data_IF_869153464558
#
_entry.id   IF_869153464558
#
_cell.length_a   1.000
_cell.length_b   1.000
_cell.length_c   1.000
_cell.angle_alpha   90.00
_cell.angle_beta   90.00
_cell.angle_gamma   90.00
#
_symmetry.space_group_name_H-M   'P 1'
#
loop_
_entity.id
_entity.type
_entity.pdbx_description
1 polymer ?
#
# COMPACT_ATOMS: atom_id res chain seq x y z
N UNK A 1 -4.79 -18.95 16.32
CA UNK A 1 -5.68 -18.29 14.82
C UNK A 1 -4.35 -18.75 14.00
N UNK A 2 -5.19 -19.49 12.63
CA UNK A 2 -4.48 -20.50 11.93
C UNK A 2 -4.20 -19.30 10.84
N UNK A 3 -3.24 -19.33 9.98
CA UNK A 3 -2.77 -18.89 8.84
C UNK A 3 -3.89 -18.40 7.82
N UNK A 4 -4.82 -19.12 7.90
CA UNK A 4 -5.97 -19.40 6.89
C UNK A 4 -7.10 -18.14 7.01
N UNK A 5 -6.81 -17.89 8.00
CA UNK A 5 -8.12 -16.94 8.65
C UNK A 5 -7.53 -15.37 8.46
N UNK A 6 -5.95 -15.56 8.18
CA UNK A 6 -5.94 -13.98 7.54
C UNK A 6 -6.41 -13.22 6.49
N UNK A 7 -7.13 -12.03 6.62
CA UNK A 7 -7.79 -11.06 5.50
C UNK A 7 -6.46 -10.64 4.42
N UNK A 8 -6.37 -11.40 3.42
CA UNK A 8 -5.21 -10.93 2.39
C UNK A 8 -5.16 -10.32 1.68
N UNK A 9 -6.92 -9.12 1.47
CA UNK A 9 -7.43 -8.38 0.27
C UNK A 9 -7.84 -8.96 -1.18
N UNK A 10 -7.74 -10.01 -0.98
CA UNK A 10 -7.44 -10.98 -2.33
C UNK A 10 -8.16 -12.16 -1.99
N UNK A 11 -9.36 -12.48 -3.14
CA UNK A 11 -9.58 -13.66 -3.29
C UNK A 11 -9.98 -14.13 -4.72
N UNK A 12 -10.18 -15.39 -5.02
CA UNK A 12 -10.64 -16.16 -6.40
C UNK A 12 -11.94 -16.46 -6.07
N UNK A 13 -12.90 -15.75 -7.17
CA UNK A 13 -13.99 -16.55 -7.39
C UNK A 13 -13.99 -17.04 -8.89
N UNK A 14 -14.59 -18.82 -8.61
CA UNK A 14 -15.14 -19.10 -9.57
C UNK A 14 -16.47 -18.13 -10.60
N UNK A 15 -16.62 -18.25 -11.30
CA UNK A 15 -17.82 -18.01 -12.43
C UNK A 15 -17.78 -18.71 -13.71
N UNK A 16 -19.78 -18.60 -14.17
CA UNK A 16 -19.97 -19.56 -15.27
C UNK A 16 -19.29 -18.22 -16.46
N UNK A 17 -19.15 -19.64 -17.76
CA UNK A 17 -19.19 -18.70 -19.20
C UNK A 17 -19.69 -17.27 -19.32
N UNK A 18 -21.32 -17.44 -18.87
CA UNK A 18 -21.99 -16.66 -19.21
C UNK A 18 -21.41 -14.92 -18.21
N UNK A 19 -21.42 -15.42 -16.98
CA UNK A 19 -21.34 -14.11 -16.17
C UNK A 19 -19.53 -13.42 -16.35
N UNK A 20 -18.80 -14.19 -16.80
CA UNK A 20 -17.55 -13.49 -17.43
C UNK A 20 -17.88 -12.87 -18.82
N UNK A 21 -18.45 -13.18 -19.51
CA UNK A 21 -19.10 -12.78 -20.60
C UNK A 21 -19.66 -11.40 -20.84
N UNK A 22 -20.62 -11.24 -19.01
CA UNK A 22 -20.99 -10.11 -19.05
C UNK A 22 -19.99 -9.40 -18.09
N UNK A 23 -19.34 -9.21 -17.58
CA UNK A 23 -18.62 -8.56 -17.02
C UNK A 23 -17.53 -8.40 -18.19
N UNK A 24 -17.05 -8.64 -19.35
CA UNK A 24 -16.08 -8.25 -20.32
C UNK A 24 -17.02 -7.39 -21.33
N UNK A 25 -18.59 -7.52 -21.36
CA UNK A 25 -19.12 -6.26 -22.47
C UNK A 25 -19.22 -5.37 -21.52
N UNK A 26 -20.12 -5.44 -20.00
CA UNK A 26 -20.42 -4.09 -19.35
C UNK A 26 -19.49 -3.51 -18.60
N UNK A 27 -18.17 -4.07 -18.37
CA UNK A 27 -17.03 -3.85 -17.41
C UNK A 27 -17.83 -3.50 -15.97
N UNK A 28 -18.88 -3.89 -15.45
CA UNK A 28 -19.00 -4.98 -13.82
C UNK A 28 -19.81 -6.10 -14.16
N UNK A 29 -19.51 -6.83 -12.91
CA UNK A 29 -20.44 -7.80 -12.53
C UNK A 29 -20.80 -7.84 -10.97
N UNK A 30 -22.36 -7.58 -11.00
CA UNK A 30 -22.83 -7.91 -9.17
C UNK A 30 -22.40 -8.99 -8.68
N UNK A 31 -22.15 -8.82 -7.16
CA UNK A 31 -21.93 -10.12 -6.48
C UNK A 31 -23.30 -10.38 -5.32
N UNK A 32 -23.51 -10.78 -5.95
CA UNK A 32 -25.39 -11.66 -4.94
C UNK A 32 -24.88 -12.39 -4.86
N UNK A 33 -25.22 -12.80 -3.11
CA UNK A 33 -24.91 -14.20 -2.85
C UNK A 33 -24.38 -14.87 -1.49
N UNK A 34 -24.95 -13.64 -0.47
CA UNK A 34 -24.84 -14.09 1.24
C UNK A 34 -23.04 -13.59 1.48
N UNK A 35 -22.48 -14.07 0.45
CA UNK A 35 -21.21 -13.29 0.87
C UNK A 35 -20.87 -12.41 1.33
N UNK A 36 -20.31 -11.52 1.95
CA UNK A 36 -19.99 -10.18 2.41
C UNK A 36 -18.57 -10.16 1.71
N UNK A 37 -18.41 -8.92 0.63
CA UNK A 37 -17.32 -8.40 0.56
C UNK A 37 -16.93 -6.81 0.98
N UNK A 38 -15.49 -6.47 1.16
CA UNK A 38 -15.22 -5.43 1.55
C UNK A 38 -14.87 -4.40 0.28
N UNK A 39 -15.09 -3.32 0.49
CA UNK A 39 -14.89 -2.29 -0.46
C UNK A 39 -13.31 -2.26 -0.59
N UNK A 40 -12.58 -2.57 -2.08
CA UNK A 40 -11.29 -2.26 -2.24
C UNK A 40 -10.84 -3.98 -2.67
N UNK A 41 -11.48 -4.69 -1.85
CA UNK A 41 -11.50 -6.01 -1.81
C UNK A 41 -11.06 -6.75 -3.65
N UNK A 42 -10.03 -7.27 -3.74
CA UNK A 42 -9.39 -7.88 -4.84
C UNK A 42 -9.87 -8.88 -5.34
N UNK A 43 -10.50 -9.13 -5.80
CA UNK A 43 -10.96 -10.47 -6.73
C UNK A 43 -10.31 -10.97 -8.19
N UNK A 44 -9.50 -12.08 -8.43
CA UNK A 44 -10.07 -12.80 -9.87
C UNK A 44 -10.81 -13.73 -9.91
N UNK A 45 -11.43 -12.99 -11.11
CA UNK A 45 -12.46 -13.80 -11.70
C UNK A 45 -11.86 -14.80 -12.65
N UNK A 46 -12.72 -16.43 -11.97
CA UNK A 46 -11.95 -17.34 -13.11
C UNK A 46 -13.17 -18.17 -13.28
N UNK A 47 -12.69 -17.96 -15.37
CA UNK A 47 -13.93 -19.14 -15.81
C UNK A 47 -13.79 -20.23 -15.54
N UNK A 48 -14.79 -21.19 -15.22
CA UNK A 48 -14.94 -22.80 -14.68
C UNK A 48 -15.09 -23.45 -16.12
N UNK A 49 -15.13 -22.49 -16.99
CA UNK A 49 -15.28 -23.68 -18.57
C UNK A 49 -13.71 -23.80 -18.65
N UNK A 50 -12.81 -22.60 -19.04
CA UNK A 50 -11.81 -22.52 -18.98
C UNK A 50 -10.85 -21.39 -17.97
N UNK A 51 -10.02 -22.10 -16.84
CA UNK A 51 -9.54 -21.50 -15.93
C UNK A 51 -7.81 -20.46 -16.46
N UNK A 52 -7.47 -20.96 -17.68
CA UNK A 52 -7.03 -19.94 -18.27
C UNK A 52 -7.26 -18.24 -18.36
N UNK A 53 -8.42 -18.37 -18.68
CA UNK A 53 -9.50 -17.20 -18.68
C UNK A 53 -9.66 -16.33 -17.61
N UNK A 54 -9.41 -15.62 -17.09
CA UNK A 54 -8.76 -14.89 -15.85
C UNK A 54 -9.03 -13.16 -15.95
N UNK A 55 -9.75 -13.11 -15.04
CA UNK A 55 -9.73 -11.22 -15.21
C UNK A 55 -9.54 -10.77 -14.08
N UNK A 56 -8.93 -9.68 -13.45
CA UNK A 56 -8.53 -8.73 -12.88
C UNK A 56 -9.30 -7.67 -12.60
N UNK A 57 -9.81 -7.85 -10.77
CA UNK A 57 -11.25 -6.93 -10.74
C UNK A 57 -11.07 -6.46 -9.54
N UNK A 58 -11.70 -5.47 -8.75
CA UNK A 58 -12.01 -5.24 -7.67
C UNK A 58 -13.45 -4.88 -7.11
N UNK A 59 -13.34 -5.20 -5.27
CA UNK A 59 -14.82 -4.86 -5.50
C UNK A 59 -14.86 -3.43 -5.01
N UNK A 60 -16.32 -2.26 -5.73
CA UNK A 60 -16.12 -1.22 -5.73
C UNK A 60 -16.41 -0.83 -4.26
N UNK A 61 -16.99 0.84 -4.69
CA UNK A 61 -17.11 1.61 -3.07
C UNK A 61 -18.65 0.78 -2.44
N UNK A 62 -19.47 0.29 -2.70
CA UNK A 62 -20.49 -0.51 -2.24
C UNK A 62 -20.54 -1.72 -1.75
N UNK A 63 -19.50 -2.57 -1.77
CA UNK A 63 -19.00 -3.88 -1.96
C UNK A 63 -20.39 -4.83 -2.53
N UNK A 64 -20.91 -4.04 -3.56
CA UNK A 64 -22.07 -4.84 -3.80
C UNK A 64 -21.75 -5.44 -5.92
N UNK A 65 -20.60 -4.73 -6.32
CA UNK A 65 -20.26 -4.71 -7.69
C UNK A 65 -19.02 -5.45 -7.78
N UNK A 66 -18.30 -6.34 -8.52
CA UNK A 66 -16.79 -6.21 -9.32
C UNK A 66 -16.43 -5.09 -10.52
N UNK A 67 -15.48 -4.18 -10.61
CA UNK A 67 -15.40 -3.55 -11.23
C UNK A 67 -13.75 -4.13 -11.71
N UNK A 68 -13.52 -3.33 -13.20
CA UNK A 68 -12.05 -3.25 -13.36
C UNK A 68 -10.69 -2.99 -12.51
N UNK A 69 -9.78 -3.64 -12.51
CA UNK A 69 -8.97 -2.65 -11.69
C UNK A 69 -8.32 -1.53 -12.92
N UNK A 70 -7.14 -0.37 -12.75
CA UNK A 70 -6.41 0.03 -13.30
C UNK A 70 -5.35 -0.47 -14.46
N UNK A 71 -6.00 -0.37 -16.12
CA UNK A 71 -4.61 -1.03 -16.59
C UNK A 71 -3.11 -0.63 -16.22
N UNK A 72 -2.45 -1.40 -16.46
CA UNK A 72 -1.01 -0.79 -15.91
C UNK A 72 -0.02 -1.94 -16.77
N UNK A 73 -0.27 -2.79 -17.58
CA UNK A 73 0.65 -3.51 -18.38
C UNK A 73 1.07 -2.76 -19.75
N UNK A 74 1.39 -1.86 -19.27
CA UNK A 74 2.34 -0.83 -20.38
C UNK A 74 3.78 -0.25 -19.18
N UNK A 75 2.83 -0.51 -18.12
CA UNK A 75 4.07 -0.10 -17.13
C UNK A 75 3.74 0.78 -16.16
N UNK A 76 3.86 1.07 -15.07
CA UNK A 76 4.06 2.01 -14.24
C UNK A 76 5.36 3.04 -14.16
N UNK A 77 5.96 4.37 -14.31
CA UNK A 77 7.42 4.31 -14.23
C UNK A 77 8.15 3.29 -14.91
N UNK A 78 7.91 2.84 -15.77
CA UNK A 78 9.32 2.18 -16.49
C UNK A 78 8.78 0.47 -16.02
N UNK A 79 8.60 0.16 -14.53
CA UNK A 79 7.89 -1.18 -14.15
C UNK A 79 6.52 -1.39 -14.21
N UNK A 80 6.92 -2.34 -15.37
CA UNK A 80 5.77 -3.37 -15.14
C UNK A 80 5.52 -4.63 -14.67
N UNK A 81 3.98 -4.98 -14.50
CA UNK A 81 4.18 -5.62 -13.23
C UNK A 81 4.17 -7.25 -13.83
N UNK A 82 4.67 -8.13 -12.88
CA UNK A 82 5.17 -9.15 -13.17
C UNK A 82 3.73 -10.64 -12.71
N UNK A 83 3.42 -10.03 -12.13
CA UNK A 83 2.17 -10.80 -11.82
C UNK A 83 0.95 -10.34 -10.73
N UNK A 84 -0.69 -10.76 -10.59
CA UNK A 84 -1.55 -10.41 -10.40
C UNK A 84 -1.56 -9.51 -9.09
N UNK A 85 -0.84 -9.69 -8.06
CA UNK A 85 -0.53 -8.76 -7.03
C UNK A 85 0.27 -7.61 -7.23
N UNK A 86 1.31 -7.69 -7.90
CA UNK A 86 1.69 -6.30 -8.98
C UNK A 86 0.73 -5.41 -9.23
N UNK A 87 -0.30 -5.95 -10.36
CA UNK A 87 -1.08 -5.34 -10.74
C UNK A 87 -2.50 -4.63 -9.49
N UNK A 88 -2.72 -5.48 -9.10
CA UNK A 88 -3.17 -5.43 -7.71
C UNK A 88 -2.63 -4.25 -6.92
N UNK A 89 -1.56 -4.36 -7.18
CA UNK A 89 -0.63 -2.86 -5.89
C UNK A 89 -0.47 -2.16 -6.81
N UNK A 90 -0.32 -1.93 -8.04
CA UNK A 90 -0.38 -0.35 -9.01
C UNK A 90 -1.94 -0.28 -8.72
N UNK A 91 -3.32 -0.88 -9.04
CA UNK A 91 -4.00 -0.09 -8.82
C UNK A 91 -4.46 0.23 -7.37
N UNK A 92 -3.75 -0.22 -6.82
CA UNK A 92 -4.16 0.42 -5.43
C UNK A 92 -3.25 2.00 -5.05
N UNK A 93 -2.18 1.80 -5.87
CA UNK A 93 -1.29 2.84 -5.28
C UNK A 93 -1.64 3.75 -6.47
N UNK A 94 -2.36 3.61 -7.68
CA UNK A 94 -3.04 4.83 -8.76
C UNK A 94 -4.03 5.32 -8.64
N UNK A 95 -5.13 4.70 -7.51
CA UNK A 95 -6.26 5.27 -7.20
C UNK A 95 -6.14 5.94 -6.33
N UNK A 96 -6.78 7.42 -6.51
CA UNK A 96 -6.46 8.79 -5.13
C UNK A 96 -7.86 8.34 -4.49
N UNK A 97 -8.97 7.59 -4.46
CA UNK A 97 -9.70 7.59 -3.41
C UNK A 97 -8.94 6.68 -2.63
N UNK A 98 -8.07 5.85 -2.93
CA UNK A 98 -7.15 4.81 -1.75
C UNK A 98 -6.62 6.05 -0.96
N UNK A 99 -6.67 6.10 -0.01
CA UNK A 99 -5.69 7.11 0.86
C UNK A 99 -4.64 6.06 1.54
N UNK A 100 -5.21 5.28 1.79
CA UNK A 100 -4.17 4.22 2.97
C UNK A 100 -4.04 2.74 2.40
N UNK A 101 -2.74 2.75 1.97
CA UNK A 101 -1.94 1.44 1.61
C UNK A 101 -1.19 0.87 2.01
N UNK A 102 -1.19 -0.56 2.17
CA UNK A 102 -0.50 -1.57 2.98
C UNK A 102 0.50 -2.45 2.19
N UNK A 103 1.36 -2.33 1.63
CA UNK A 103 2.14 -3.35 0.48
C UNK A 103 3.04 -4.23 1.75
N UNK A 104 2.33 -5.37 1.57
CA UNK A 104 2.77 -6.68 2.46
C UNK A 104 3.65 -7.99 1.22
N UNK A 105 5.08 -8.19 2.04
CA UNK A 105 5.53 -8.89 0.78
C UNK A 105 6.82 -9.74 1.42
N UNK A 106 7.35 -10.09 1.00
CA UNK A 106 8.51 -10.90 1.03
C UNK A 106 9.74 -10.37 0.78
N UNK A 107 11.12 -9.98 1.12
CA UNK A 107 11.80 -9.44 0.57
C UNK A 107 12.49 -9.71 -1.16
N UNK A 108 13.42 -8.38 -1.73
CA UNK A 108 12.91 -8.25 -3.13
C UNK A 108 11.39 -8.64 -3.65
N UNK A 109 10.31 -8.50 -3.26
CA UNK A 109 8.93 -8.63 -4.50
C UNK A 109 9.04 -7.10 -5.04
N UNK A 110 9.64 -6.24 -4.72
CA UNK A 110 9.65 -5.13 -5.42
C UNK A 110 8.24 -4.08 -5.50
N UNK A 111 8.26 -4.15 -3.70
CA UNK A 111 7.38 -3.28 -2.88
C UNK A 111 7.78 -1.82 -2.73
N UNK A 112 8.70 -1.42 -2.42
CA UNK A 112 9.53 0.06 -2.37
C UNK A 112 9.63 0.49 -3.78
N UNK A 113 9.70 -0.09 -4.56
CA UNK A 113 10.41 0.39 -6.10
C UNK A 113 8.42 0.22 -6.72
N UNK A 114 7.93 -0.44 -6.11
CA UNK A 114 6.46 -0.33 -6.99
C UNK A 114 5.92 0.94 -6.40
N UNK A 115 6.06 1.59 -5.24
CA UNK A 115 5.21 2.22 -4.51
C UNK A 115 5.97 3.78 -5.24
N UNK A 116 7.51 3.30 -5.52
CA UNK A 116 7.96 5.20 -5.67
C UNK A 116 8.24 5.01 -7.15
N UNK A 117 7.78 3.97 -7.93
CA UNK A 117 7.22 3.94 -9.59
C UNK A 117 6.36 4.67 -9.59
N UNK A 118 5.12 4.50 -8.80
CA UNK A 118 3.87 4.87 -8.58
C UNK A 118 3.61 6.61 -8.26
N UNK A 119 4.03 6.76 -6.86
CA UNK A 119 4.39 8.05 -5.96
C UNK A 119 4.75 9.22 -7.52
N UNK A 120 6.12 8.57 -8.28
CA UNK A 120 6.78 9.08 -8.87
C UNK A 120 6.05 9.76 -10.04
N UNK A 121 5.17 8.72 -10.86
CA UNK A 121 4.23 9.00 -11.65
C UNK A 121 3.15 9.93 -11.25
N UNK A 122 2.71 9.52 -10.30
CA UNK A 122 1.67 10.59 -9.44
C UNK A 122 1.94 11.99 -8.95
N UNK A 123 3.07 12.67 -8.90
CA UNK A 123 3.73 13.76 -8.65
C UNK A 123 4.35 14.52 -10.20
N UNK A 124 5.09 13.83 -11.08
CA UNK A 124 5.84 14.22 -11.69
C UNK A 124 4.85 14.63 -13.19
N UNK A 125 4.44 13.30 -13.76
CA UNK A 125 3.71 12.98 -14.56
C UNK A 125 1.94 13.75 -14.63
N UNK A 126 1.30 13.09 -13.51
CA UNK A 126 -0.05 13.30 -13.52
C UNK A 126 -0.02 14.27 -12.33
N UNK A 127 0.46 15.12 -11.97
CA UNK A 127 0.75 16.40 -11.09
C UNK A 127 -0.44 16.50 -10.05
N UNK A 128 -0.28 14.88 -9.40
CA UNK A 128 -1.58 14.86 -8.42
C UNK A 128 -1.19 14.95 -7.35
N UNK A 129 -0.25 14.98 -6.98
CA UNK A 129 0.82 15.06 -5.35
C UNK A 129 2.00 16.60 -6.19
N UNK A 130 2.06 17.17 -4.60
CA UNK A 130 3.13 18.51 -4.69
C UNK A 130 4.68 17.35 -4.88
N UNK A 131 4.66 16.33 -4.23
CA UNK A 131 6.16 15.77 -3.90
C UNK A 131 5.76 14.15 -3.39
N UNK A 132 6.82 13.09 -3.72
CA UNK A 132 7.05 12.32 -2.86
C UNK A 132 7.94 12.50 -1.84
N UNK A 133 7.29 11.37 -0.37
CA UNK A 133 8.20 11.92 0.93
C UNK A 133 8.43 10.41 1.28
N UNK A 134 9.68 9.96 1.24
CA UNK A 134 9.71 8.70 1.38
C UNK A 134 10.75 8.85 2.64
N UNK A 135 10.24 8.24 3.64
CA UNK A 135 10.44 7.73 4.81
C UNK A 135 10.98 6.39 5.70
N UNK A 136 12.04 6.55 6.77
CA UNK A 136 12.27 5.21 6.61
C UNK A 136 12.53 4.92 8.16
N UNK A 137 12.34 3.88 9.32
CA UNK A 137 12.42 3.93 11.02
C UNK A 137 13.81 4.16 10.59
N UNK A 138 14.54 4.76 11.22
CA UNK A 138 15.76 4.62 11.96
C UNK A 138 15.45 3.20 12.99
N UNK A 139 16.32 2.18 13.13
CA UNK A 139 16.59 1.46 13.83
C UNK A 139 18.22 1.29 13.98
N UNK A 140 17.63 1.86 15.26
CA UNK A 140 19.09 1.74 16.13
C UNK A 140 19.64 -0.18 16.45
N UNK A 141 20.37 -0.37 15.65
CA UNK A 141 21.33 -1.81 15.63
C UNK A 141 21.99 -1.42 16.94
N UNK A 142 21.66 -1.52 18.22
CA UNK A 142 22.29 -1.98 19.46
C UNK A 142 23.75 -0.23 19.55
N UNK A 143 23.34 0.42 20.63
CA UNK A 143 23.97 1.35 20.94
C UNK A 143 24.54 2.47 20.17
N UNK A 144 23.14 3.21 20.25
CA UNK A 144 23.86 5.15 20.17
C UNK A 144 24.60 5.57 18.63
N UNK A 145 23.86 6.21 17.12
CA UNK A 145 23.98 6.79 16.68
C UNK A 145 24.92 7.91 17.24
N UNK A 146 24.89 8.17 18.45
CA UNK A 146 25.74 9.60 19.49
C UNK A 146 27.25 9.10 19.06
N UNK A 147 27.69 7.95 19.00
CA UNK A 147 29.07 7.57 18.77
C UNK A 147 30.00 7.60 17.03
N UNK A 148 29.39 8.03 16.32
CA UNK A 148 29.40 8.06 14.99
C UNK A 148 29.76 9.81 14.55
N UNK A 149 31.28 10.06 14.19
CA UNK A 149 31.71 11.37 13.67
C UNK A 149 30.73 11.36 12.67
N UNK A 150 30.59 12.59 12.69
CA UNK A 150 29.89 13.32 10.97
C UNK A 150 28.73 14.08 11.34
N UNK A 151 28.02 14.55 10.37
CA UNK A 151 26.74 15.52 10.20
C UNK A 151 25.82 14.46 10.60
N UNK A 152 24.27 14.82 11.23
CA UNK A 152 22.80 13.78 11.00
C UNK A 152 22.76 13.02 9.85
N UNK A 153 23.05 14.12 9.02
CA UNK A 153 22.56 13.64 7.10
C UNK A 153 24.04 12.74 6.96
N UNK A 154 25.35 12.48 7.49
CA UNK A 154 26.03 12.14 6.89
C UNK A 154 25.52 10.08 7.87
N UNK A 155 24.89 10.37 8.86
CA UNK A 155 24.68 9.09 9.57
C UNK A 155 24.00 8.44 9.52
N UNK A 156 22.92 9.05 8.54
CA UNK A 156 21.75 8.76 7.97
C UNK A 156 21.90 8.00 7.02
N UNK A 157 22.93 8.25 5.93
CA UNK A 157 23.37 7.92 4.49
C UNK A 157 23.01 6.21 4.41
N UNK A 158 23.82 5.76 5.35
CA UNK A 158 23.64 4.68 5.12
C UNK A 158 22.38 3.74 5.50
N UNK A 159 21.52 4.01 5.66
CA UNK A 159 20.37 3.62 5.83
C UNK A 159 19.26 4.09 4.68
N UNK A 160 19.82 5.33 4.26
CA UNK A 160 18.88 5.60 2.99
C UNK A 160 19.30 5.38 1.55
N UNK A 161 20.54 4.60 1.49
CA UNK A 161 21.02 3.87 0.60
C UNK A 161 20.36 2.94 -0.49
N UNK A 162 19.30 1.69 0.49
CA UNK A 162 18.26 1.14 -0.76
C UNK A 162 17.47 2.15 -1.38
N UNK A 163 17.29 2.93 -0.95
CA UNK A 163 16.25 4.24 -1.88
C UNK A 163 16.77 4.84 -2.73
N UNK A 164 18.16 4.97 -2.67
CA UNK A 164 18.50 6.20 -3.77
C UNK A 164 19.08 5.01 -4.19
N UNK A 165 19.31 3.89 -4.30
CA UNK A 165 19.35 2.85 -5.72
C UNK A 165 18.13 2.25 -5.81
N UNK A 166 17.32 2.53 -5.33
CA UNK A 166 15.66 1.92 -6.43
C UNK A 166 15.65 3.39 -6.90
N UNK A 167 15.80 4.41 -6.74
CA UNK A 167 15.63 6.02 -7.33
C UNK A 167 16.27 6.16 -8.58
N UNK A 168 17.43 5.93 -8.54
CA UNK A 168 18.59 5.60 -9.66
C UNK A 168 17.98 4.27 -10.96
N UNK A 169 18.01 3.33 -10.12
CA UNK A 169 16.95 2.23 -10.84
C UNK A 169 15.62 2.65 -11.37
N UNK A 170 15.20 3.52 -11.07
CA UNK A 170 13.47 3.56 -11.58
C UNK A 170 13.42 5.09 -12.57
N UNK A 171 15.07 5.66 -12.83
CA UNK A 171 15.53 6.97 -13.34
C UNK A 171 16.05 6.26 -14.99
N UNK A 172 16.82 5.08 -14.73
CA UNK A 172 17.27 4.29 -16.02
C UNK A 172 16.33 3.64 -16.20
N UNK A 173 15.22 3.41 -15.69
CA UNK A 173 14.20 2.72 -16.58
C UNK A 173 13.21 3.45 -17.22
N UNK A 174 13.05 5.04 -17.03
CA UNK A 174 12.56 6.27 -17.25
C UNK A 174 13.04 6.91 -18.20
N UNK A 175 14.35 6.38 -18.75
CA UNK A 175 14.72 7.51 -19.57
C UNK A 175 13.98 7.70 -20.77
N UNK A 176 13.08 7.09 -21.49
CA UNK A 176 12.38 6.63 -22.68
C UNK A 176 11.35 7.84 -22.81
N UNK A 177 10.86 8.07 -21.37
CA UNK A 177 9.66 9.04 -21.22
C UNK A 177 10.17 10.24 -21.10
N UNK A 178 11.13 10.04 -19.62
CA UNK A 178 11.22 11.24 -18.75
C UNK A 178 12.81 11.60 -18.63
N UNK A 179 13.86 12.34 -19.01
CA UNK A 179 15.28 12.13 -19.12
C UNK A 179 15.57 12.62 -17.68
N UNK A 180 14.93 13.20 -16.88
CA UNK A 180 15.36 13.46 -15.25
C UNK A 180 15.99 12.16 -14.82
N UNK A 181 17.32 12.57 -14.38
CA UNK A 181 17.99 11.57 -13.88
C UNK A 181 17.55 11.93 -12.17
N UNK A 182 17.80 10.64 -11.37
CA UNK A 182 17.62 10.71 -9.60
C UNK A 182 17.99 11.94 -9.00
N UNK A 183 18.93 12.55 -9.46
CA UNK A 183 19.76 13.98 -9.17
C UNK A 183 18.81 14.88 -9.19
N UNK A 184 18.58 15.45 -10.46
CA UNK A 184 17.59 16.23 -10.82
C UNK A 184 16.17 15.59 -9.79
N UNK A 185 15.48 14.82 -9.80
CA UNK A 185 14.38 14.42 -9.35
C UNK A 185 14.40 14.86 -8.00
N UNK A 186 15.46 14.83 -7.23
CA UNK A 186 16.14 15.32 -5.38
C UNK A 186 15.98 16.49 -5.54
N UNK A 187 17.03 17.29 -6.53
CA UNK A 187 16.97 18.54 -6.50
C UNK A 187 15.59 19.80 -6.91
N UNK A 188 14.73 19.34 -7.49
CA UNK A 188 13.37 19.68 -7.67
C UNK A 188 12.49 19.23 -6.69
N UNK A 189 13.05 18.91 -6.03
CA UNK A 189 12.35 18.59 -4.76
C UNK A 189 11.18 17.75 -4.80
N UNK A 190 10.78 16.69 -5.87
CA UNK A 190 9.55 16.00 -6.84
C UNK A 190 9.78 14.82 -5.62
N UNK A 191 11.08 14.37 -5.15
CA UNK A 191 11.25 13.54 -4.11
C UNK A 191 11.84 14.11 -3.00
N UNK A 192 11.54 13.67 -1.71
CA UNK A 192 12.38 14.02 -0.52
C UNK A 192 12.39 12.66 0.21
N UNK A 193 13.98 12.13 1.01
CA UNK A 193 13.97 11.13 1.36
C UNK A 193 14.43 11.86 2.97
N UNK A 194 13.91 11.46 3.83
CA UNK A 194 13.64 12.29 5.20
C UNK A 194 13.82 10.95 6.71
N UNK A 195 14.61 10.81 7.49
CA UNK A 195 14.02 9.97 8.92
C UNK A 195 12.98 10.56 9.19
N UNK A 196 12.11 9.25 9.90
CA UNK A 196 10.92 9.65 10.82
C UNK A 196 10.60 10.65 11.70
N UNK A 197 12.15 10.68 12.38
CA UNK A 197 12.25 11.55 13.32
C UNK A 197 11.76 13.52 12.83
N UNK A 198 12.10 13.88 11.56
CA UNK A 198 11.65 15.23 11.01
C UNK A 198 10.48 15.11 10.57
N UNK A 199 9.55 14.05 10.35
CA UNK A 199 7.86 14.13 10.79
C UNK A 199 7.52 14.61 11.28
N UNK A 200 7.78 14.40 12.42
CA UNK A 200 7.41 14.93 13.56
C UNK A 200 7.49 16.36 13.68
N UNK A 201 6.26 16.81 14.14
CA UNK A 201 6.03 18.46 14.29
C UNK A 201 5.31 19.09 13.15
N UNK A 202 6.03 18.43 12.12
CA UNK A 202 5.29 19.01 10.84
C UNK A 202 3.64 18.43 10.16
N UNK A 203 3.17 19.03 9.64
CA UNK A 203 1.73 18.91 8.67
C UNK A 203 2.17 18.57 7.39
N UNK A 204 1.34 17.08 6.95
CA UNK A 204 1.81 16.89 5.50
C UNK A 204 0.36 16.98 4.72
N UNK A 205 0.79 17.57 3.86
CA UNK A 205 -0.77 17.67 2.93
C UNK A 205 -0.54 17.86 1.55
N UNK A 206 -1.41 17.24 0.35
CA UNK A 206 -1.00 16.70 -0.80
C UNK A 206 0.14 16.44 -1.16
N UNK A 207 0.72 15.17 -0.42
CA UNK A 207 1.79 14.82 -0.69
C UNK A 207 2.12 13.19 -0.75
N UNK A 208 2.37 12.38 -1.57
CA UNK A 208 2.47 11.12 -2.07
C UNK A 208 3.47 10.51 -0.76
N UNK A 209 3.14 9.84 0.51
CA UNK A 209 3.64 9.49 1.32
C UNK A 209 4.70 7.90 1.55
N UNK A 210 5.77 7.49 1.34
CA UNK A 210 6.00 6.25 1.75
C UNK A 210 7.06 6.10 3.02
N UNK A 211 6.07 5.04 3.65
CA UNK A 211 6.96 4.81 4.51
C UNK A 211 7.54 3.35 4.45
N UNK A 212 9.01 3.05 4.36
CA UNK A 212 9.66 1.58 3.93
C UNK A 212 10.20 1.10 5.31
N UNK A 213 10.25 0.22 4.79
CA UNK A 213 10.16 -0.88 6.24
C UNK A 213 9.13 -0.60 7.54
N UNK A 214 8.23 -0.62 7.28
CA UNK A 214 7.19 -0.17 8.38
C UNK A 214 7.29 -1.46 9.47
N UNK A 215 7.68 -2.23 9.17
CA UNK A 215 7.34 -3.59 10.62
C UNK A 215 8.10 -3.22 11.68
N UNK A 216 9.15 -1.88 11.19
CA UNK A 216 10.16 -1.81 12.13
C UNK A 216 9.54 -0.51 13.42
N UNK A 217 7.83 -0.19 13.01
CA UNK A 217 7.74 1.29 13.93
C UNK A 217 6.84 0.49 15.17
N UNK A 218 7.01 1.36 15.85
CA UNK A 218 6.18 1.27 17.17
C UNK A 218 4.76 1.66 17.03
N UNK A 219 4.10 1.17 17.10
CA UNK A 219 2.53 1.86 17.79
C UNK A 219 2.41 3.61 17.65
N UNK A 220 3.13 4.09 18.71
CA UNK A 220 3.23 5.10 18.73
C UNK A 220 3.76 5.66 17.56
N UNK A 221 4.43 5.96 16.94
CA UNK A 221 5.41 6.15 15.51
C UNK A 221 4.39 6.35 14.62
N UNK A 222 3.38 4.72 14.31
CA UNK A 222 2.78 4.73 13.14
C UNK A 222 1.25 5.51 14.01
N UNK A 223 0.77 5.48 14.73
CA UNK A 223 -0.16 6.85 15.25
C UNK A 223 0.51 8.54 15.09
N UNK A 224 1.46 8.68 15.57
CA UNK A 224 2.30 9.75 14.92
C UNK A 224 2.11 10.50 13.61
N UNK A 225 2.22 9.27 12.56
CA UNK A 225 2.50 9.63 11.36
C UNK A 225 0.94 9.82 10.64
N UNK A 226 -0.04 9.03 11.04
CA UNK A 226 -1.50 8.93 10.51
C UNK A 226 -1.73 10.01 10.94
N UNK A 227 -1.65 10.84 12.03
CA UNK A 227 -2.29 11.80 12.55
C UNK A 227 -1.96 13.25 11.92
N UNK A 228 -0.64 13.35 11.53
CA UNK A 228 -0.19 14.00 10.68
C UNK A 228 -0.24 14.31 8.92
N UNK A 229 -0.93 13.11 8.61
CA UNK A 229 -1.55 13.39 7.68
C UNK A 229 -2.63 14.53 7.09
N UNK A 230 -2.00 15.41 6.31
CA UNK A 230 -3.29 16.51 5.87
C UNK A 230 -4.22 16.02 4.97
N UNK A 231 -5.29 16.86 3.96
CA UNK A 231 -5.81 16.43 3.23
C UNK A 231 -5.28 16.42 2.03
N UNK A 232 -5.56 15.49 0.90
CA UNK A 232 -5.12 15.03 -0.01
C UNK A 232 -3.53 14.21 -0.34
N UNK A 233 -3.22 13.78 0.68
CA UNK A 233 -2.09 12.84 0.72
C UNK A 233 -2.78 11.90 0.74
N UNK A 234 -1.58 10.71 0.41
CA UNK A 234 -1.67 9.37 0.14
C UNK A 234 -0.81 8.66 1.32
N UNK A 235 -0.78 7.70 1.91
CA UNK A 235 0.27 6.90 2.57
C UNK A 235 0.42 5.37 2.25
N UNK A 236 1.46 5.55 2.26
CA UNK A 236 1.97 3.72 1.84
C UNK A 236 2.91 3.58 2.90
N UNK A 237 2.67 1.90 2.67
CA UNK A 237 3.66 1.53 3.87
C UNK A 237 4.16 0.31 3.12
N UNK A 238 5.10 0.03 3.09
CA UNK A 238 5.85 -1.44 2.99
C UNK A 238 6.19 -1.97 3.94
N UNK A 239 6.19 -3.51 4.13
CA UNK A 239 5.95 -3.97 4.74
C UNK A 239 6.70 -5.72 4.93
N UNK A 240 8.20 -5.91 5.33
CA UNK A 240 8.23 -7.18 4.96
C UNK A 240 7.64 -8.16 6.06
N UNK A 241 7.08 -9.00 5.28
CA UNK A 241 6.58 -10.63 5.70
C UNK A 241 7.71 -11.62 6.32
N UNK A 242 8.21 -12.02 7.21
CA UNK A 242 8.80 -13.12 8.14
C UNK A 242 8.21 -13.96 7.91
N UNK A 243 8.43 -14.56 6.73
CA UNK A 243 7.91 -16.32 7.18
C UNK A 243 9.40 -17.38 7.99
N UNK A 244 9.58 -16.84 9.21
CA UNK A 244 10.41 -18.05 10.19
C UNK A 244 9.42 -19.27 9.99
N UNK A 245 10.30 -20.09 10.42
CA UNK A 245 10.17 -21.72 10.63
C UNK A 245 9.05 -22.03 11.57
N UNK A 246 8.38 -22.99 11.87
CA UNK A 246 7.26 -23.15 12.65
C UNK A 246 7.47 -22.99 14.54
N UNK A 247 8.87 -22.93 14.67
CA UNK A 247 9.38 -22.66 15.96
C UNK A 247 9.34 -21.62 16.91
N UNK A 248 9.02 -20.49 15.28
CA UNK A 248 9.38 -19.19 16.56
C UNK A 248 7.49 -18.51 16.29
N UNK A 249 7.24 -18.43 17.56
CA UNK A 249 5.84 -17.88 17.89
C UNK A 249 5.96 -16.36 18.06
N UNK A 250 6.98 -15.54 18.12
CA UNK A 250 7.26 -14.37 18.32
C UNK A 250 6.94 -13.53 16.86
N UNK A 251 7.38 -14.23 16.05
CA UNK A 251 6.80 -12.97 14.47
C UNK A 251 5.54 -12.70 13.97
N UNK A 252 4.46 -13.67 15.01
CA UNK A 252 3.22 -13.75 14.48
C UNK A 252 2.44 -12.70 15.46
N UNK A 253 3.00 -12.45 16.56
CA UNK A 253 2.46 -11.56 17.34
C UNK A 253 2.67 -10.38 17.04
N UNK A 254 4.12 -9.90 16.44
CA UNK A 254 4.28 -8.47 15.71
C UNK A 254 3.52 -8.03 14.58
N UNK A 255 3.28 -8.82 13.84
CA UNK A 255 2.76 -8.75 12.62
C UNK A 255 1.32 -8.36 13.05
N UNK A 256 0.39 -9.07 13.42
CA UNK A 256 -0.84 -9.01 13.77
C UNK A 256 -0.96 -7.94 14.52
N UNK A 257 0.00 -7.38 15.77
CA UNK A 257 0.11 -5.98 16.38
C UNK A 257 -0.24 -5.10 15.38
N UNK A 258 0.86 -5.08 14.31
CA UNK A 258 1.02 -4.17 13.46
C UNK A 258 -0.67 -3.97 12.19
N UNK A 259 -0.55 -4.98 11.97
CA UNK A 259 -2.02 -5.19 11.14
C UNK A 259 -3.32 -4.78 11.98
N UNK A 260 -3.52 -5.23 13.09
CA UNK A 260 -4.42 -4.17 14.13
C UNK A 260 -4.12 -2.80 14.40
N UNK A 261 -3.01 -2.29 14.43
CA UNK A 261 -2.97 -0.46 14.51
C UNK A 261 -3.22 -0.31 13.39
N UNK A 262 -3.04 -0.84 11.83
CA UNK A 262 -3.17 -0.54 10.82
C UNK A 262 -4.76 -0.24 10.79
N UNK A 263 -5.13 -1.38 11.30
CA UNK A 263 -6.85 -1.13 11.21
C UNK A 263 -7.44 -0.29 11.92
N UNK A 264 -7.06 -0.03 13.38
CA UNK A 264 -7.78 0.69 14.21
C UNK A 264 -7.52 2.15 13.60
N UNK A 265 -6.07 2.81 13.01
CA UNK A 265 -6.23 3.73 12.58
C UNK A 265 -6.71 4.30 11.20
N UNK A 266 -6.71 2.93 10.41
CA UNK A 266 -7.87 3.32 9.38
C UNK A 266 -9.16 3.80 9.75
N UNK A 267 -9.39 2.80 10.74
CA UNK A 267 -11.35 3.21 11.36
C UNK A 267 -11.11 4.49 11.62
N UNK A 268 -10.42 5.13 12.59
CA UNK A 268 -10.22 6.49 13.04
C UNK A 268 -10.05 7.43 12.34
N UNK A 269 -9.12 7.29 11.14
CA UNK A 269 -9.15 8.11 9.77
C UNK A 269 -9.99 8.40 9.21
N UNK A 270 -11.07 7.25 8.51
CA UNK A 270 -11.97 7.52 8.18
C UNK A 270 -13.37 8.11 9.10
N UNK A 271 -13.43 7.62 10.52
CA UNK A 271 -14.45 8.19 11.34
C UNK A 271 -14.32 9.87 11.26
N UNK A 272 -12.85 10.71 11.73
CA UNK A 272 -12.85 11.60 11.90
C UNK A 272 -12.89 12.82 10.45
N UNK A 273 -12.71 12.27 9.21
CA UNK A 273 -12.82 12.90 7.76
C UNK A 273 -14.21 12.77 6.63
N UNK A 274 -14.65 11.69 7.40
CA UNK A 274 -15.85 11.37 6.02
C UNK A 274 -17.65 11.15 7.43
N UNK A 275 -18.04 12.25 7.53
CA UNK A 275 -19.36 12.40 8.77
C UNK A 275 -20.31 11.37 7.90
N UNK A 276 -20.46 10.85 6.88
CA UNK A 276 -21.80 10.10 6.53
C UNK A 276 -21.16 8.46 6.96
N UNK A 277 -19.92 7.92 8.22
CA UNK A 277 -19.90 6.79 8.80
C UNK A 277 -20.86 6.88 9.92
N UNK A 278 -21.12 8.22 10.31
CA UNK A 278 -21.92 8.16 11.75
C UNK A 278 -23.38 7.52 11.92
N UNK A 279 -23.78 7.20 10.62
CA UNK A 279 -25.58 6.78 10.80
C UNK A 279 -25.73 5.63 11.21
N UNK A 280 -24.25 4.71 11.07
CA UNK A 280 -24.21 2.95 11.51
C UNK A 280 -23.67 2.84 12.24
N UNK A 281 -22.93 3.75 13.31
CA UNK A 281 -21.90 3.19 14.30
C UNK A 281 -23.01 3.32 15.59
N UNK A 282 -24.37 3.08 15.81
CA UNK A 282 -24.83 2.49 16.98
C UNK A 282 -25.37 1.75 17.11
N UNK A 283 -25.12 0.71 16.19
CA UNK A 283 -24.79 -1.06 16.50
C UNK A 283 -23.54 -1.61 16.35
N UNK A 284 -22.28 -1.28 16.71
CA UNK A 284 -21.15 -1.45 16.71
C UNK A 284 -21.05 -1.70 18.48
N UNK A 285 -21.84 -2.33 19.60
CA UNK A 285 -21.00 -2.56 20.46
C UNK A 285 -20.54 -4.01 20.83
N UNK A 286 -20.60 -4.52 20.05
CA UNK A 286 -19.91 -6.21 19.83
C UNK A 286 -18.85 -6.05 18.87
N UNK A 287 -17.57 -6.55 20.05
CA UNK A 287 -16.00 -6.78 19.32
C UNK A 287 -16.28 -7.68 17.81
N UNK A 288 -17.36 -8.30 17.60
CA UNK A 288 -16.82 -9.33 16.32
C UNK A 288 -17.44 -8.44 15.02
N UNK A 289 -17.67 -6.98 14.97
CA UNK A 289 -17.97 -6.50 13.90
C UNK A 289 -17.25 -5.14 13.68
N UNK A 290 -16.05 -5.64 13.50
CA UNK A 290 -14.68 -4.33 13.34
C UNK A 290 -14.37 -4.73 12.19
N UNK A 291 -14.77 -5.67 11.45
CA UNK A 291 -14.13 -6.46 10.22
C UNK A 291 -14.94 -4.88 8.95
N UNK A 292 -16.10 -4.34 9.30
CA UNK A 292 -17.08 -3.76 8.52
C UNK A 292 -16.44 -2.35 8.30
N UNK A 293 -16.02 -1.68 8.33
CA UNK A 293 -15.30 -0.31 8.40
C UNK A 293 -14.13 -0.02 7.89
N UNK A 294 -13.62 0.11 6.80
CA UNK A 294 -12.30 0.59 7.09
C UNK A 294 -11.65 0.20 5.14
N UNK A 295 -11.94 1.15 4.63
CA UNK A 295 -10.99 0.99 3.14
C UNK A 295 -9.56 0.47 3.58
N UNK A 296 -9.15 -0.48 3.43
CA UNK A 296 -8.26 -1.55 3.51
C UNK A 296 -7.59 -1.99 2.94
N UNK A 297 -6.06 -1.94 1.73
CA UNK A 297 -5.82 -3.09 0.89
C UNK A 297 -4.52 -3.66 1.79
N UNK A 298 -4.55 -4.43 1.56
CA UNK A 298 -2.98 -5.32 2.61
C UNK A 298 -3.20 -5.87 1.40
N UNK A 299 -1.83 -5.86 0.75
CA UNK A 299 -1.53 -6.88 -0.43
C UNK A 299 -0.30 -7.56 -0.01
N UNK A 300 -0.43 -9.14 -0.12
CA UNK A 300 0.25 -10.36 0.55
C UNK A 300 1.24 -10.34 -1.63
N UNK A 301 2.50 -9.73 -1.62
CA UNK A 301 3.31 -10.56 -3.17
C UNK A 301 3.61 -12.07 -2.16
N UNK A 302 3.32 -12.92 -3.50
CA UNK A 302 4.01 -14.30 -3.33
C UNK A 302 4.55 -14.36 -4.63
N UNK A 303 5.86 -15.38 -4.01
CA UNK A 303 7.09 -15.46 -5.11
C UNK A 303 6.64 -16.31 -6.41
#
# INVERSE_FOLDING_TARGET
>A
VYIKDLYTGMIDLSVGPEKMAAFRANGELEINGGKQYFPNEYCTLIDEANPKRAALTKVDATGTKLIPIIDCREGVWGIKPRNREQHYAFDALLDDRVKLVTLMGKAGTGKTLMAMAAGLKRTVLDREFRRVVVARPTISMGKELGFLPGSLEEKLAPWMQPIHDALEMLSDLNMGQDHRRSTDLMRSGNIVVEALSYIRGRSIANQFMIIDEAQNLTPLEVKTITTRVGNGTKIVFTVESWVRSPSSKCVYFEMNRLTNIIKIIAFNFCKNRFPIAEQRTSELHDMGTIKNLGTKLIMTAKQ
#
